data_IF_885970251259
#
_entry.id   IF_885970251259
#
_cell.length_a   1.000
_cell.length_b   1.000
_cell.length_c   1.000
_cell.angle_alpha   90.00
_cell.angle_beta   90.00
_cell.angle_gamma   90.00
#
_symmetry.space_group_name_H-M   'P 1'
#
loop_
_entity.id
_entity.type
_entity.pdbx_description
1 polymer ?
#
# COMPACT_ATOMS: atom_id res chain seq x y z
N UNK A 1 12.02 -4.13 -23.47
CA UNK A 1 11.49 -5.05 -23.88
C UNK A 1 11.00 -6.49 -23.25
N UNK A 2 9.55 -5.74 -22.67
CA UNK A 2 9.33 -6.72 -21.73
C UNK A 2 8.77 -7.74 -21.98
N UNK A 3 9.21 -9.14 -22.17
CA UNK A 3 9.10 -10.01 -23.35
C UNK A 3 8.18 -10.61 -21.54
N UNK A 4 6.53 -10.68 -21.95
CA UNK A 4 5.61 -11.67 -20.79
C UNK A 4 5.84 -13.07 -20.90
N UNK A 5 5.84 -13.96 -20.08
CA UNK A 5 6.00 -15.45 -20.51
C UNK A 5 4.69 -15.40 -20.75
N UNK A 6 4.61 -16.96 -21.71
CA UNK A 6 3.26 -17.24 -21.75
C UNK A 6 2.85 -18.26 -20.90
N UNK A 7 1.40 -18.45 -20.35
CA UNK A 7 0.76 -19.50 -19.50
C UNK A 7 1.87 -20.96 -19.42
N UNK A 8 2.17 -21.70 -20.92
CA UNK A 8 3.22 -22.72 -20.79
C UNK A 8 4.54 -22.52 -20.52
N UNK A 9 5.03 -21.25 -20.70
CA UNK A 9 6.38 -20.96 -20.27
C UNK A 9 6.40 -20.62 -18.78
N UNK A 10 5.26 -19.94 -17.86
CA UNK A 10 5.51 -20.17 -16.83
C UNK A 10 5.37 -21.84 -16.11
N UNK A 11 4.55 -22.58 -17.04
CA UNK A 11 4.68 -24.07 -16.37
C UNK A 11 6.04 -24.61 -16.24
N UNK A 12 6.31 -24.36 -17.27
CA UNK A 12 7.63 -24.94 -17.89
C UNK A 12 9.07 -24.69 -16.80
N UNK A 13 9.14 -23.51 -16.33
CA UNK A 13 9.83 -22.87 -15.24
C UNK A 13 9.27 -23.31 -13.43
N UNK A 14 8.14 -23.27 -13.82
CA UNK A 14 7.70 -24.52 -12.41
C UNK A 14 8.08 -25.89 -12.31
N UNK A 15 8.01 -26.70 -13.26
CA UNK A 15 8.39 -28.16 -13.58
C UNK A 15 9.95 -28.14 -13.22
N UNK A 16 10.30 -27.37 -13.94
CA UNK A 16 12.02 -27.39 -13.71
C UNK A 16 12.69 -26.99 -12.49
N UNK A 17 11.92 -25.92 -11.77
CA UNK A 17 12.03 -25.68 -10.47
C UNK A 17 12.35 -27.14 -9.52
N UNK A 18 11.04 -27.36 -9.68
CA UNK A 18 10.81 -28.74 -8.94
C UNK A 18 11.66 -29.69 -8.98
N UNK A 19 12.29 -30.22 -10.50
CA UNK A 19 13.13 -30.84 -10.46
C UNK A 19 14.60 -30.35 -10.11
N UNK A 20 15.15 -29.48 -10.08
CA UNK A 20 16.23 -28.35 -9.50
C UNK A 20 15.99 -29.24 -7.97
N UNK A 21 14.59 -29.07 -7.09
CA UNK A 21 14.47 -29.04 -5.31
C UNK A 21 15.06 -30.13 -5.33
N UNK A 22 14.04 -31.16 -6.06
CA UNK A 22 13.96 -32.76 -5.90
C UNK A 22 14.95 -33.53 -5.63
N UNK A 23 15.88 -32.93 -6.89
CA UNK A 23 17.42 -33.59 -7.10
C UNK A 23 18.24 -32.74 -6.91
N UNK A 24 18.24 -31.46 -6.20
CA UNK A 24 18.78 -31.04 -5.03
C UNK A 24 19.54 -31.71 -3.53
N UNK A 25 18.67 -32.63 -3.18
CA UNK A 25 19.23 -33.49 -2.25
C UNK A 25 20.06 -34.84 -2.31
N UNK A 26 20.31 -35.10 -3.60
CA UNK A 26 21.53 -35.53 -4.42
C UNK A 26 22.75 -35.03 -4.72
N UNK A 27 22.47 -33.41 -4.65
CA UNK A 27 23.66 -32.99 -3.82
C UNK A 27 25.37 -33.02 -3.16
N UNK A 28 24.54 -33.76 -2.27
CA UNK A 28 25.57 -34.25 -0.81
C UNK A 28 25.27 -35.77 -0.87
N UNK A 29 24.77 -36.26 -1.96
CA UNK A 29 24.54 -37.88 -2.11
C UNK A 29 26.04 -38.56 -2.72
N UNK A 30 26.43 -37.33 -3.64
CA UNK A 30 27.93 -37.63 -4.17
C UNK A 30 27.24 -38.32 -5.27
N UNK A 31 25.95 -38.69 -6.11
CA UNK A 31 25.66 -38.77 -7.10
C UNK A 31 26.14 -38.01 -8.14
N UNK A 32 25.75 -36.89 -8.22
CA UNK A 32 26.20 -35.91 -9.12
C UNK A 32 27.46 -35.12 -9.22
N UNK A 33 28.14 -34.62 -10.28
CA UNK A 33 29.35 -34.10 -10.58
C UNK A 33 29.48 -32.96 -9.52
N UNK A 34 30.79 -32.49 -8.51
CA UNK A 34 30.85 -31.01 -8.42
C UNK A 34 30.16 -30.12 -9.13
N UNK A 35 29.51 -29.17 -8.56
CA UNK A 35 28.74 -28.16 -9.22
C UNK A 35 27.89 -28.50 -10.28
N UNK A 36 27.25 -29.37 -10.16
CA UNK A 36 26.08 -29.82 -11.20
C UNK A 36 24.43 -28.88 -10.53
N UNK A 37 24.51 -28.79 -9.29
CA UNK A 37 23.91 -27.11 -8.12
C UNK A 37 25.21 -26.59 -8.08
N UNK A 38 25.45 -25.68 -8.79
CA UNK A 38 25.91 -24.50 -8.87
C UNK A 38 25.29 -23.43 -8.01
N UNK A 39 24.33 -23.18 -8.01
CA UNK A 39 23.54 -22.49 -7.07
C UNK A 39 22.41 -23.56 -5.90
N UNK A 40 21.89 -22.51 -4.62
CA UNK A 40 21.14 -22.87 -4.00
C UNK A 40 19.68 -23.37 -4.34
N UNK A 41 18.88 -24.21 -3.76
CA UNK A 41 17.24 -24.02 -4.03
C UNK A 41 16.74 -22.99 -4.18
N UNK A 42 17.20 -22.32 -2.90
CA UNK A 42 16.53 -20.54 -2.61
C UNK A 42 16.77 -19.74 -3.59
N UNK A 43 18.11 -19.37 -4.36
CA UNK A 43 18.69 -18.79 -5.23
C UNK A 43 18.05 -19.15 -6.81
N UNK A 44 18.04 -20.40 -7.12
CA UNK A 44 16.88 -20.71 -8.10
C UNK A 44 15.41 -20.70 -8.17
N UNK A 45 14.60 -20.64 -6.85
CA UNK A 45 13.44 -20.24 -6.62
C UNK A 45 13.23 -19.05 -6.87
N UNK A 46 13.96 -17.98 -6.30
CA UNK A 46 14.11 -16.72 -6.03
C UNK A 46 14.25 -15.57 -7.55
N UNK A 47 14.71 -16.39 -8.22
CA UNK A 47 14.97 -16.47 -9.63
C UNK A 47 13.94 -16.60 -11.10
N UNK A 48 13.15 -17.95 -10.25
CA UNK A 48 11.74 -18.47 -10.98
C UNK A 48 10.88 -17.19 -10.73
N UNK A 49 11.14 -17.16 -9.83
CA UNK A 49 10.09 -16.28 -9.13
C UNK A 49 9.87 -14.71 -10.07
N UNK A 50 11.57 -14.05 -10.10
CA UNK A 50 11.28 -12.90 -10.57
C UNK A 50 10.93 -12.97 -11.68
N UNK A 51 10.97 -14.18 -12.79
CA UNK A 51 10.68 -14.17 -13.86
C UNK A 51 9.62 -14.52 -14.20
N UNK A 52 8.64 -15.03 -13.37
CA UNK A 52 6.94 -15.88 -13.65
C UNK A 52 5.92 -14.90 -13.05
N UNK A 53 6.84 -13.67 -12.22
CA UNK A 53 6.56 -12.86 -11.71
C UNK A 53 7.41 -11.94 -11.53
N UNK A 54 7.48 -11.16 -12.42
CA UNK A 54 8.21 -9.93 -12.49
C UNK A 54 8.00 -9.20 -11.52
N UNK A 55 8.99 -8.46 -10.45
CA UNK A 55 8.27 -7.40 -9.71
C UNK A 55 7.82 -6.75 -10.13
N UNK A 56 6.24 -6.27 -10.37
CA UNK A 56 5.63 -5.28 -10.92
C UNK A 56 6.53 -4.02 -9.33
N UNK A 57 7.09 -3.00 -10.28
CA UNK A 57 7.16 -1.88 -9.27
C UNK A 57 5.74 -1.23 -8.53
N UNK A 58 5.84 -2.15 -7.57
CA UNK A 58 4.90 -1.38 -6.94
C UNK A 58 3.35 -2.81 -6.91
N UNK A 59 3.52 -3.79 -6.65
CA UNK A 59 2.20 -4.24 -5.52
C UNK A 59 2.56 -4.87 -4.00
N UNK A 60 3.15 -4.13 -2.99
CA UNK A 60 2.89 -5.03 -1.67
C UNK A 60 1.02 -5.22 -1.73
N UNK A 61 0.91 -6.47 -1.06
CA UNK A 61 -0.21 -6.63 -1.38
C UNK A 61 -1.29 -5.47 -0.67
N UNK A 62 -2.26 -5.46 -1.15
CA UNK A 62 -3.53 -4.20 -1.66
C UNK A 62 -4.56 -5.03 -0.68
N UNK A 63 -3.96 -5.14 1.17
CA UNK A 63 -5.11 -5.15 1.75
C UNK A 63 -5.70 -3.54 1.85
N UNK A 64 -6.86 -2.91 1.39
CA UNK A 64 -7.57 -1.76 1.63
C UNK A 64 -6.34 -0.84 2.28
N UNK A 65 -5.93 -0.13 2.02
CA UNK A 65 -5.15 1.19 2.63
C UNK A 65 -5.88 1.56 3.74
N UNK A 66 -6.71 1.48 3.28
CA UNK A 66 -8.05 2.71 4.17
C UNK A 66 -8.28 1.82 5.12
N UNK A 67 -8.49 2.36 6.59
CA UNK A 67 -8.80 1.96 7.80
C UNK A 67 -10.05 1.63 7.89
N UNK A 68 -10.34 0.45 8.60
CA UNK A 68 -12.04 -0.15 8.77
C UNK A 68 -12.69 1.07 9.10
N UNK A 69 -12.49 2.11 10.18
CA UNK A 69 -12.65 2.99 10.95
C UNK A 69 -13.53 3.93 10.19
N UNK A 70 -12.20 4.04 8.74
CA UNK A 70 -13.14 5.63 8.03
C UNK A 70 -13.76 5.02 6.83
N UNK A 71 -14.28 4.07 6.44
CA UNK A 71 -14.83 3.13 5.76
C UNK A 71 -16.43 3.03 6.77
N UNK A 72 -16.56 2.58 8.20
CA UNK A 72 -17.29 2.76 9.00
C UNK A 72 -18.38 4.17 8.50
N UNK A 73 -17.40 5.44 8.59
CA UNK A 73 -17.57 6.96 8.54
C UNK A 73 -19.32 6.87 8.08
N UNK A 74 -20.34 6.70 8.52
CA UNK A 74 -21.94 7.22 7.94
C UNK A 74 -21.93 9.02 7.86
N UNK A 75 -21.73 9.68 8.80
CA UNK A 75 -21.75 10.57 9.45
C UNK A 75 -21.15 11.90 9.75
N UNK A 76 -21.12 12.95 9.63
CA UNK A 76 -20.36 13.97 9.61
C UNK A 76 -19.83 14.25 11.35
N UNK A 77 -20.11 13.79 12.50
CA UNK A 77 -20.09 13.52 13.58
C UNK A 77 -18.94 12.50 13.78
N UNK A 78 -19.10 11.22 13.00
CA UNK A 78 -18.00 10.42 12.72
C UNK A 78 -17.14 10.76 11.90
N UNK A 79 -16.53 11.42 11.31
CA UNK A 79 -15.81 12.43 10.60
C UNK A 79 -14.86 13.06 11.48
N UNK A 80 -15.99 13.73 12.25
CA UNK A 80 -15.28 14.55 13.37
C UNK A 80 -14.67 13.57 14.04
N UNK A 81 -14.86 12.74 14.49
CA UNK A 81 -14.39 12.20 15.80
C UNK A 81 -13.18 11.64 15.11
N UNK A 82 -12.83 11.04 13.67
CA UNK A 82 -11.80 10.51 13.14
C UNK A 82 -10.65 11.70 12.73
N UNK A 83 -11.26 12.60 12.47
CA UNK A 83 -9.98 14.08 12.72
C UNK A 83 -9.56 14.45 13.66
N UNK A 84 -9.93 14.68 14.79
CA UNK A 84 -9.28 14.70 16.28
C UNK A 84 -9.25 13.65 16.74
N UNK A 85 -9.45 12.34 16.73
CA UNK A 85 -8.21 11.11 17.00
C UNK A 85 -7.07 11.16 16.11
N UNK A 86 -7.00 11.41 14.76
CA UNK A 86 -6.09 10.83 13.84
C UNK A 86 -5.15 11.97 13.26
N UNK A 87 -6.27 13.35 13.28
CA UNK A 87 -5.42 14.14 12.12
C UNK A 87 -5.51 15.48 12.71
N UNK A 88 -4.95 15.31 13.84
CA UNK A 88 -4.64 16.94 14.54
C UNK A 88 -3.05 16.61 15.25
N UNK A 89 -2.29 17.69 15.00
CA UNK A 89 -0.79 17.97 14.96
C UNK A 89 -0.79 19.09 15.49
N UNK A 90 0.49 19.38 15.84
CA UNK A 90 1.14 20.52 15.98
C UNK A 90 0.95 21.72 15.15
N UNK A 91 0.36 22.36 14.13
CA UNK A 91 0.73 23.43 13.11
C UNK A 91 1.82 24.23 13.13
N UNK A 92 2.33 24.98 14.46
CA UNK A 92 3.52 25.52 13.93
C UNK A 92 4.88 24.30 14.09
N UNK A 93 4.73 23.20 13.71
CA UNK A 93 5.36 22.07 13.66
C UNK A 93 5.39 21.33 11.96
N UNK A 94 6.53 21.40 11.44
CA UNK A 94 6.32 20.96 10.02
C UNK A 94 6.95 19.43 9.66
N UNK A 95 7.64 19.26 10.55
CA UNK A 95 7.91 17.67 11.06
C UNK A 95 6.68 17.10 11.64
N UNK A 96 6.00 17.71 12.49
CA UNK A 96 4.02 16.78 12.99
C UNK A 96 3.34 16.72 11.99
N UNK A 97 3.45 17.61 10.82
CA UNK A 97 2.27 18.12 10.07
C UNK A 97 3.25 16.79 8.98
N UNK A 98 4.38 16.63 8.45
CA UNK A 98 4.88 15.44 7.66
C UNK A 98 4.77 14.39 8.61
N UNK A 99 4.63 13.94 9.80
CA UNK A 99 4.07 12.90 10.30
C UNK A 99 2.83 12.32 10.39
N UNK A 100 1.75 13.14 10.81
CA UNK A 100 0.48 12.89 9.97
C UNK A 100 0.29 12.79 8.79
N UNK A 101 0.95 13.50 7.57
CA UNK A 101 0.68 13.08 6.47
C UNK A 101 1.18 11.87 5.79
N UNK A 102 2.07 11.14 6.78
CA UNK A 102 2.59 9.92 6.33
C UNK A 102 1.69 9.01 7.10
N UNK A 103 0.92 9.06 8.31
CA UNK A 103 -0.02 8.53 8.97
C UNK A 103 -0.83 8.25 8.09
N UNK A 104 -1.46 8.48 7.19
CA UNK A 104 -2.97 8.43 6.18
C UNK A 104 -2.29 9.01 5.38
N UNK A 105 -3.05 8.08 4.20
CA UNK A 105 -3.32 8.00 3.27
C UNK A 105 -3.99 8.81 2.27
N UNK A 106 -4.12 8.85 0.67
CA UNK A 106 -4.70 10.02 0.02
C UNK A 106 -5.92 8.98 0.00
N UNK A 107 -6.48 8.33 -0.20
CA UNK A 107 -7.69 7.67 -0.39
C UNK A 107 -8.48 7.98 0.80
N UNK A 108 -7.97 8.02 1.62
CA UNK A 108 -8.47 8.44 3.05
C UNK A 108 -9.21 9.94 3.53
N UNK A 109 -7.94 10.46 3.49
CA UNK A 109 -8.10 11.73 3.08
C UNK A 109 -9.40 12.23 1.55
N UNK A 110 -9.54 11.89 0.64
CA UNK A 110 -10.63 11.62 -0.40
C UNK A 110 -11.75 11.32 0.48
N UNK A 111 -11.77 10.23 0.63
CA UNK A 111 -13.18 9.78 1.49
C UNK A 111 -13.64 10.63 2.83
N UNK A 112 -12.97 10.38 3.62
CA UNK A 112 -13.27 11.57 4.55
C UNK A 112 -14.01 13.12 4.06
N UNK A 113 -13.49 13.42 2.95
CA UNK A 113 -13.68 14.67 2.18
C UNK A 113 -15.08 14.97 1.67
N UNK A 114 -15.13 13.19 0.88
CA UNK A 114 -16.58 13.04 0.10
C UNK A 114 -17.70 13.04 1.24
N UNK A 115 -17.67 12.44 2.53
CA UNK A 115 -18.03 12.38 3.57
C UNK A 115 -18.42 13.87 4.17
N UNK A 116 -17.60 14.60 3.95
CA UNK A 116 -17.79 16.01 4.37
C UNK A 116 -18.55 17.07 4.00
N UNK A 117 -18.41 16.86 2.69
CA UNK A 117 -18.13 17.70 1.63
C UNK A 117 -19.24 17.18 0.56
N UNK A 118 -19.87 15.64 1.01
CA UNK A 118 -20.82 15.38 -0.20
C UNK A 118 -20.44 15.52 -1.50
N UNK A 119 -19.41 15.45 -1.69
CA UNK A 119 -18.38 15.83 -3.35
C UNK A 119 -17.31 15.28 -3.93
N UNK A 120 -17.07 14.53 -4.53
CA UNK A 120 -15.48 14.18 -5.39
C UNK A 120 -14.94 15.41 -5.12
N UNK A 121 -13.47 15.10 -4.86
CA UNK A 121 -12.04 15.47 -4.29
C UNK A 121 -12.01 15.88 -6.15
N UNK A 122 -11.31 16.94 -6.37
CA UNK A 122 -10.70 17.00 -8.21
C UNK A 122 -9.10 15.90 -8.34
N UNK A 123 -9.49 15.59 -9.57
CA UNK A 123 -8.66 14.44 -9.95
C UNK A 123 -6.95 14.43 -9.45
N UNK A 124 -6.77 15.41 -9.32
CA UNK A 124 -4.98 15.82 -8.76
C UNK A 124 -4.94 16.44 -7.81
N UNK A 125 -5.68 16.52 -6.53
CA UNK A 125 -5.76 16.71 -5.05
C UNK A 125 -4.52 15.73 -4.78
N UNK A 126 -3.76 16.94 -3.77
CA UNK A 126 -2.37 16.75 -3.26
C UNK A 126 -2.83 16.14 -1.92
N UNK A 127 -2.13 15.16 -1.12
CA UNK A 127 -2.42 14.76 0.29
C UNK A 127 -2.16 16.20 1.33
N UNK A 128 -1.87 17.03 1.10
CA UNK A 128 -1.77 18.38 1.18
C UNK A 128 -2.80 19.08 1.80
N UNK A 129 -3.59 19.16 0.43
CA UNK A 129 -4.41 20.07 -0.10
C UNK A 129 -5.91 19.33 0.33
N UNK A 130 -6.22 17.85 0.67
CA UNK A 130 -7.00 17.14 0.75
C UNK A 130 -7.03 17.16 2.08
N UNK A 131 -5.85 17.19 3.37
CA UNK A 131 -6.03 17.36 4.85
C UNK A 131 -6.27 19.60 5.04
N UNK A 132 -5.73 19.81 4.31
CA UNK A 132 -6.74 21.73 4.43
C UNK A 132 -7.64 21.93 3.96
N UNK A 133 -8.03 21.08 3.09
CA UNK A 133 -9.62 21.33 2.98
C UNK A 133 -10.37 21.18 4.13
N UNK A 134 -10.41 19.60 4.77
CA UNK A 134 -10.53 18.96 5.79
C UNK A 134 -10.65 19.47 7.08
N UNK A 135 -9.19 20.02 7.43
CA UNK A 135 -9.12 21.09 8.27
C UNK A 135 -9.86 22.47 8.05
N UNK A 136 -10.37 23.23 7.28
CA UNK A 136 -10.62 24.50 6.83
C UNK A 136 -12.75 24.16 6.95
N UNK A 137 -12.87 22.57 6.80
CA UNK A 137 -14.48 22.34 7.13
C UNK A 137 -14.45 22.48 8.88
N UNK A 138 -13.35 21.92 9.71
CA UNK A 138 -13.66 21.76 11.23
C UNK A 138 -13.27 22.74 12.16
N UNK A 139 -12.53 23.43 11.62
CA UNK A 139 -12.04 24.66 12.14
C UNK A 139 -13.18 25.77 11.73
N UNK A 140 -13.62 25.85 10.58
CA UNK A 140 -14.91 26.15 10.34
C UNK A 140 -16.20 26.52 10.87
N UNK A 141 -16.42 25.11 11.39
CA UNK A 141 -17.47 24.73 12.27
C UNK A 141 -17.46 25.31 13.49
N UNK A 142 -16.02 24.91 13.88
CA UNK A 142 -15.98 25.88 15.15
C UNK A 142 -15.88 27.04 15.68
N UNK A 143 -15.27 27.85 14.47
CA UNK A 143 -15.50 29.25 14.69
C UNK A 143 -17.05 29.46 13.79
N UNK A 144 -18.05 28.88 13.62
CA UNK A 144 -19.18 29.45 13.31
C UNK A 144 -19.95 28.98 14.74
N UNK A 145 -20.04 27.87 15.35
CA UNK A 145 -20.66 27.48 16.30
C UNK A 145 -19.99 28.35 17.57
N UNK A 146 -18.87 28.93 17.38
CA UNK A 146 -18.46 30.25 19.00
C UNK A 146 -18.62 31.37 18.94
N UNK A 147 -19.51 31.42 17.30
CA UNK A 147 -19.98 33.18 16.73
C UNK A 147 -21.82 32.62 17.23
N UNK A 148 -22.04 31.98 17.77
CA UNK A 148 -23.57 32.13 18.04
C UNK A 148 -23.65 33.00 19.27
N UNK A 149 -24.54 34.17 19.01
CA UNK A 149 -25.00 35.36 19.94
C UNK A 149 -25.49 34.68 21.31
#
# INVERSE_FOLDING_TARGET
>A
MDMELSGKEKDILKTLLKCYKDFGSLKDSGALRKGYFKYSAEEAEAAVHKLISPPEEGTAAKKSAVRDEIQKIDNIEMAKQFYLEYLVYDKEDAEAKKKCLKSISLDELKLLYKKIYSEETRSKITKEEALLQIEKYFNGIERALSMKP
#
